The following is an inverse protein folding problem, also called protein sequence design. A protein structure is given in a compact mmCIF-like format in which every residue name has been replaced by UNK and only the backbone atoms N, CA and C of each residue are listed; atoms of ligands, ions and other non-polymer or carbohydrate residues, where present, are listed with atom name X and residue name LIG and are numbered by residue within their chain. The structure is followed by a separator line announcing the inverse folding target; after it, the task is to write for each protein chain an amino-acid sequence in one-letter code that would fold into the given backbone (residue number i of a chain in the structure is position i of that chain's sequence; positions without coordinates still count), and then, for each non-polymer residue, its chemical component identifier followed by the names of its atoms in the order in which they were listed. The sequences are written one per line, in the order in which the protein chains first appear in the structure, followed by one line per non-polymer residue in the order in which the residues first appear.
data_IF_276394028511
#
_entry.id   IF_276394028511
#
_cell.length_a   1.000
_cell.length_b   1.000
_cell.length_c   1.000
_cell.angle_alpha   90.00
_cell.angle_beta   90.00
_cell.angle_gamma   90.00
#
_symmetry.space_group_name_H-M   'P 1'
#
loop_
_entity.id
_entity.type
_entity.pdbx_description
1 polymer ?
#
# COMPACT_ATOMS: atom_id res chain seq x y z
N UNK A 1 -56.06 -9.01 15.91
CA UNK A 1 -54.64 -9.02 16.57
C UNK A 1 -53.98 -9.76 15.59
N UNK A 2 -53.33 -9.69 15.04
CA UNK A 2 -52.14 -10.30 14.23
C UNK A 2 -50.89 -9.45 13.55
N UNK A 3 -49.96 -9.60 14.38
CA UNK A 3 -48.88 -8.61 13.65
C UNK A 3 -48.08 -9.49 12.47
N UNK A 4 -48.13 -8.63 12.27
CA UNK A 4 -47.16 -9.07 10.31
C UNK A 4 -45.52 -8.15 10.94
N UNK A 5 -45.01 -8.88 11.04
CA UNK A 5 -43.64 -8.57 11.59
C UNK A 5 -43.12 -8.72 9.86
N UNK A 6 -43.07 -7.42 9.24
CA UNK A 6 -42.42 -7.34 7.74
C UNK A 6 -40.72 -7.11 8.14
N UNK A 7 -40.32 -8.47 8.12
CA UNK A 7 -38.53 -8.32 8.00
C UNK A 7 -38.06 -7.47 7.32
N UNK A 8 -37.75 -5.84 7.25
CA UNK A 8 -36.50 -5.03 6.64
C UNK A 8 -35.59 -6.06 6.27
N UNK A 9 -35.35 -6.60 5.04
CA UNK A 9 -34.20 -6.67 4.00
C UNK A 9 -33.59 -5.73 3.99
N UNK A 10 -32.41 -5.41 4.72
CA UNK A 10 -31.89 -4.16 4.08
C UNK A 10 -30.91 -4.74 3.75
N UNK A 11 -31.29 -5.00 2.39
CA UNK A 11 -30.14 -5.15 1.14
C UNK A 11 -29.23 -3.60 1.31
N UNK A 12 -28.43 -3.80 1.65
CA UNK A 12 -27.30 -2.82 1.59
C UNK A 12 -26.46 -2.80 0.15
N UNK A 13 -27.35 -1.87 -0.69
CA UNK A 13 -26.74 -2.13 -2.23
C UNK A 13 -25.63 -1.49 -1.98
N UNK A 14 -24.38 -2.72 -2.27
CA UNK A 14 -23.24 -2.19 -2.35
C UNK A 14 -23.45 -0.87 -4.04
N UNK A 15 -23.38 0.02 -2.94
CA UNK A 15 -22.92 1.33 -4.01
C UNK A 15 -21.39 0.64 -5.31
N UNK A 16 -21.69 0.14 -6.10
CA UNK A 16 -20.74 0.11 -7.61
C UNK A 16 -19.78 1.23 -7.43
N UNK A 17 -18.91 1.13 -5.92
CA UNK A 17 -17.76 1.77 -6.40
C UNK A 17 -16.61 2.30 -7.55
N UNK A 18 -16.93 3.44 -8.14
CA UNK A 18 -16.50 3.54 -9.21
C UNK A 18 -15.28 3.11 -9.49
N UNK A 19 -14.79 2.17 -9.97
CA UNK A 19 -13.35 2.25 -10.51
C UNK A 19 -12.33 3.59 -11.05
N UNK A 20 -11.57 3.66 -9.88
CA UNK A 20 -10.64 4.45 -9.78
C UNK A 20 -9.41 4.23 -10.79
N UNK A 21 -9.75 4.98 -11.87
CA UNK A 21 -8.73 4.90 -13.07
C UNK A 21 -7.78 6.02 -13.00
N UNK A 22 -6.05 5.49 -13.24
CA UNK A 22 -4.93 6.25 -13.24
C UNK A 22 -5.16 7.52 -13.72
N UNK A 23 -4.69 8.74 -13.65
CA UNK A 23 -4.47 9.84 -14.06
C UNK A 23 -3.78 9.93 -15.37
N UNK A 24 -2.79 8.71 -15.43
CA UNK A 24 -1.66 8.56 -16.22
C UNK A 24 -2.24 7.94 -17.87
N UNK A 25 -1.96 8.78 -18.87
CA UNK A 25 -2.00 7.82 -19.90
C UNK A 25 -1.63 6.69 -20.90
N UNK A 26 -0.06 6.48 -19.81
CA UNK A 26 1.02 5.39 -20.12
C UNK A 26 1.88 5.52 -19.17
N UNK A 27 1.89 4.15 -18.15
CA UNK A 27 2.55 4.00 -17.51
C UNK A 27 3.83 3.50 -17.91
N UNK A 28 5.37 4.76 -17.74
CA UNK A 28 6.59 3.75 -18.51
C UNK A 28 7.18 2.78 -17.59
N UNK A 29 7.47 1.30 -17.92
CA UNK A 29 8.13 0.55 -16.88
C UNK A 29 7.71 -0.63 -17.43
N UNK A 30 7.50 -1.74 -17.32
CA UNK A 30 6.80 -3.07 -16.76
C UNK A 30 5.96 -3.22 -16.25
N UNK A 31 4.56 -3.90 -16.20
CA UNK A 31 3.54 -4.22 -15.20
C UNK A 31 4.25 -5.60 -14.10
N UNK A 32 3.83 -4.76 -13.05
CA UNK A 32 4.32 -6.11 -12.14
C UNK A 32 3.27 -6.73 -11.40
N UNK A 33 2.22 -5.54 -11.37
CA UNK A 33 1.07 -6.09 -10.07
C UNK A 33 -0.14 -5.03 -10.85
N UNK A 34 -1.57 -6.18 -11.27
CA UNK A 34 -2.88 -5.73 -11.65
C UNK A 34 -3.77 -6.67 -11.15
N UNK A 35 -4.40 -6.02 -10.28
CA UNK A 35 -4.98 -7.17 -9.49
C UNK A 35 -6.35 -6.33 -8.66
N UNK A 36 -7.44 -6.95 -8.28
CA UNK A 36 -8.49 -5.92 -8.05
C UNK A 36 -8.33 -6.96 -6.41
N UNK A 37 -8.46 -6.17 -5.65
CA UNK A 37 -8.34 -6.32 -4.02
C UNK A 37 -9.76 -6.21 -3.28
N UNK A 38 -10.05 -7.02 -3.01
CA UNK A 38 -11.80 -7.09 -2.19
C UNK A 38 -11.45 -6.29 -0.63
N UNK A 39 -10.93 -4.64 -1.01
CA UNK A 39 -10.51 -3.87 0.28
C UNK A 39 -10.71 -2.54 -0.34
N UNK A 40 -11.36 -1.46 0.52
CA UNK A 40 -10.99 -0.41 0.32
C UNK A 40 -9.65 0.26 0.42
N UNK A 41 -10.17 1.33 -0.54
CA UNK A 41 -9.14 2.35 -0.92
C UNK A 41 -8.54 2.68 0.73
N UNK A 42 -8.63 3.34 1.85
CA UNK A 42 -8.13 4.05 2.26
C UNK A 42 -7.55 2.87 3.47
N UNK A 43 -8.02 1.14 3.42
CA UNK A 43 -7.67 0.32 3.95
C UNK A 43 -6.47 -0.54 3.31
N UNK A 44 -6.48 -0.43 1.85
CA UNK A 44 -5.13 -0.37 1.48
C UNK A 44 -3.83 0.61 1.78
N UNK A 45 -4.23 1.75 1.59
CA UNK A 45 -3.75 2.79 1.94
C UNK A 45 -2.83 2.84 3.39
N UNK A 46 -3.99 2.09 3.99
CA UNK A 46 -3.35 1.64 5.56
C UNK A 46 -2.13 0.92 5.82
N UNK A 47 -2.40 -0.34 4.80
CA UNK A 47 -1.26 -1.61 4.51
C UNK A 47 -0.42 -1.10 4.48
N UNK A 48 -0.37 -0.36 3.25
CA UNK A 48 1.13 0.00 2.29
C UNK A 48 1.93 1.02 2.57
N UNK A 49 1.08 1.91 3.45
CA UNK A 49 1.66 3.33 3.38
C UNK A 49 1.98 4.04 4.64
N UNK A 50 1.56 3.44 5.92
CA UNK A 50 1.92 2.89 7.21
C UNK A 50 3.01 2.56 8.12
N UNK A 51 3.15 2.38 9.16
CA UNK A 51 4.01 1.09 9.98
C UNK A 51 2.58 0.19 10.30
N UNK A 52 2.05 -0.20 9.47
CA UNK A 52 0.96 -1.26 9.51
C UNK A 52 1.31 -2.66 10.01
N UNK A 53 0.73 -3.57 10.89
CA UNK A 53 1.55 -4.91 11.03
C UNK A 53 1.57 -5.80 9.47
N UNK A 54 0.72 -5.20 8.77
CA UNK A 54 1.14 -6.03 7.34
C UNK A 54 2.06 -5.60 6.70
N UNK A 55 2.40 -4.19 6.63
CA UNK A 55 3.86 -3.72 6.10
C UNK A 55 4.65 -4.22 6.60
N UNK A 56 5.14 -4.58 8.06
CA UNK A 56 6.17 -5.24 8.59
C UNK A 56 5.94 -6.82 8.13
N UNK A 57 5.03 -7.16 7.77
CA UNK A 57 5.18 -8.61 7.54
C UNK A 57 5.68 -8.57 6.36
N UNK A 58 5.49 -7.89 5.74
CA UNK A 58 5.44 -7.65 3.98
C UNK A 58 7.34 -7.71 3.64
N UNK A 59 7.81 -6.49 4.46
CA UNK A 59 9.06 -6.85 4.57
C UNK A 59 9.85 -8.22 5.41
N UNK A 60 9.08 -8.38 6.37
CA UNK A 60 9.66 -9.79 6.94
C UNK A 60 9.48 -10.61 5.69
N UNK A 61 8.39 -10.86 5.50
CA UNK A 61 8.73 -12.10 4.26
C UNK A 61 9.77 -11.95 2.70
N UNK A 62 9.60 -10.77 2.82
CA UNK A 62 11.37 -10.18 1.92
C UNK A 62 12.21 -9.96 2.31
N UNK A 63 12.72 -10.61 3.76
CA UNK A 63 13.90 -10.54 4.13
C UNK A 63 14.52 -9.20 4.23
N UNK A 64 13.78 -8.54 4.56
CA UNK A 64 14.12 -6.81 4.30
C UNK A 64 15.07 -6.55 5.62
N UNK A 65 15.69 -6.06 6.37
CA UNK A 65 16.56 -6.13 7.84
C UNK A 65 16.58 -4.66 8.01
N UNK A 66 16.75 -4.29 9.72
CA UNK A 66 17.20 -3.01 9.83
C UNK A 66 15.69 -1.48 9.03
N UNK A 67 14.85 -2.13 8.79
CA UNK A 67 13.93 -1.30 8.58
C UNK A 67 13.73 0.19 9.27
N UNK A 68 13.82 1.29 8.86
CA UNK A 68 13.45 2.34 9.37
C UNK A 68 12.88 3.31 8.71
N UNK A 69 11.66 4.06 9.10
CA UNK A 69 9.75 4.05 9.12
C UNK A 69 9.97 5.70 9.58
N UNK A 70 10.11 6.72 8.40
CA UNK A 70 10.08 8.39 8.94
C UNK A 70 9.00 8.48 8.68
N UNK A 71 8.37 9.67 9.73
CA UNK A 71 7.10 10.36 9.25
C UNK A 71 6.91 10.88 8.22
N UNK A 72 5.71 10.89 7.28
CA UNK A 72 5.14 11.33 6.34
C UNK A 72 5.28 13.23 6.58
N UNK A 73 5.75 14.35 6.20
CA UNK A 73 6.20 15.50 6.02
C UNK A 73 5.39 15.95 4.58
N UNK A 74 4.97 17.28 5.05
CA UNK A 74 4.67 17.93 3.94
C UNK A 74 6.08 18.57 2.67
N UNK A 75 6.13 18.73 2.09
CA UNK A 75 7.03 19.56 1.39
C UNK A 75 6.75 21.23 1.22
N UNK A 76 8.01 21.78 1.63
CA UNK A 76 7.50 23.25 1.36
C UNK A 76 6.89 23.91 0.21
N UNK A 77 7.55 23.21 -0.61
CA UNK A 77 8.06 23.72 -2.50
C UNK A 77 6.62 23.32 -3.35
N UNK A 78 7.04 21.83 -2.99
CA UNK A 78 5.79 20.95 -4.12
C UNK A 78 4.50 21.13 -3.37
N UNK A 79 4.10 21.18 -2.05
CA UNK A 79 2.70 20.95 -1.15
C UNK A 79 2.56 19.52 -1.38
N UNK A 80 3.69 18.38 -2.18
CA UNK A 80 3.21 16.95 -1.82
C UNK A 80 3.77 15.82 -0.51
N UNK A 81 3.16 15.13 -0.27
CA UNK A 81 3.38 14.67 1.06
C UNK A 81 4.99 13.43 0.59
N UNK A 82 5.73 13.68 1.42
CA UNK A 82 7.00 12.96 1.39
C UNK A 82 7.12 12.15 2.64
N UNK A 83 7.75 11.11 2.17
CA UNK A 83 8.88 10.34 3.31
C UNK A 83 9.92 9.52 3.36
N UNK A 84 10.94 9.14 3.70
CA UNK A 84 11.79 8.15 3.70
C UNK A 84 11.84 6.81 4.56
N UNK A 85 12.36 5.99 3.54
CA UNK A 85 12.26 4.21 4.42
C UNK A 85 13.62 4.33 3.77
N UNK A 86 14.44 3.74 5.04
CA UNK A 86 15.58 3.15 4.69
C UNK A 86 15.28 1.53 4.81
N UNK A 87 16.19 0.60 4.41
CA UNK A 87 16.10 -0.72 4.96
C UNK A 87 17.72 -1.48 4.00
N UNK A 88 17.79 -3.31 4.53
CA UNK A 88 18.85 -3.51 4.24
C UNK A 88 18.10 -4.87 3.85
N UNK A 89 19.00 -5.38 2.35
CA UNK A 89 18.16 -6.36 1.66
C UNK A 89 19.74 -7.01 1.66
N UNK A 90 19.40 -8.63 1.24
CA UNK A 90 20.28 -9.69 0.90
C UNK A 90 20.64 -9.67 -0.76
N UNK A 91 21.27 -9.88 -1.16
CA UNK A 91 21.85 -9.73 -2.24
C UNK A 91 22.92 -11.15 -2.76
N UNK A 92 21.56 -11.89 -3.58
CA UNK A 92 22.47 -13.70 -3.94
C UNK A 92 22.92 -13.30 -5.25
N UNK A 93 24.36 -12.66 -5.28
CA UNK A 93 24.47 -12.65 -6.57
C UNK A 93 26.31 -12.84 -6.32
N UNK A 94 26.83 -13.68 -7.03
CA UNK A 94 28.29 -13.85 -6.81
C UNK A 94 29.63 -13.05 -6.87
N UNK A 95 29.29 -12.01 -7.32
CA UNK A 95 29.67 -10.80 -7.34
C UNK A 95 29.57 -9.56 -7.03
N UNK A 96 28.63 -9.58 -6.05
CA UNK A 96 28.54 -8.70 -5.37
C UNK A 96 28.42 -8.83 -4.15
N UNK A 97 28.67 -7.51 -2.88
CA UNK A 97 28.71 -7.82 -1.69
C UNK A 97 26.74 -8.35 -0.96
N UNK A 98 27.31 -9.28 0.08
CA UNK A 98 26.31 -9.96 0.31
C UNK A 98 24.83 -9.54 0.77
N UNK A 99 24.95 -8.30 0.72
CA UNK A 99 23.71 -7.52 1.27
C UNK A 99 23.83 -6.16 0.63
N UNK A 100 22.80 -5.42 0.86
CA UNK A 100 22.91 -3.56 0.02
C UNK A 100 21.90 -2.74 0.98
N UNK A 101 22.19 -1.98 1.16
CA UNK A 101 21.39 -0.60 1.97
C UNK A 101 20.70 0.20 0.92
N UNK A 102 18.87 -0.15 1.20
CA UNK A 102 18.50 0.83 0.19
C UNK A 102 17.53 1.89 1.13
N UNK A 103 17.13 3.30 0.43
CA UNK A 103 16.89 4.29 0.58
C UNK A 103 16.00 4.66 -0.34
N UNK A 104 14.59 4.89 0.11
CA UNK A 104 13.61 4.22 -0.75
C UNK A 104 12.67 6.32 -0.05
N UNK A 105 12.40 6.55 -1.71
CA UNK A 105 11.42 7.89 -1.39
C UNK A 105 10.32 7.73 -1.45
N UNK A 106 9.17 8.14 -1.31
CA UNK A 106 7.94 7.90 -1.29
C UNK A 106 7.39 9.45 -1.31
N UNK A 107 6.17 9.49 -2.50
CA UNK A 107 5.69 10.90 -2.94
C UNK A 107 4.16 11.03 -2.93
#
# INVERSE_FOLDING_TARGET
MSENDDEDDDEEEEEEAEEACCPCSTHRGRELLNTVCPLSVDQLFLWLFTDSEFFRQLHHVRKSKNIILSDWKIDRTTKAKLRQISYSVAVNHALAPKSCEVVEKQV
#
